data_IF_049076985813
#
_entry.id   IF_049076985813
#
_cell.length_a   1.000
_cell.length_b   1.000
_cell.length_c   1.000
_cell.angle_alpha   90.00
_cell.angle_beta   90.00
_cell.angle_gamma   90.00
#
_symmetry.space_group_name_H-M   'P 1'
#
loop_
_entity.id
_entity.type
_entity.pdbx_description
1 polymer ?
#
# COMPACT_ATOMS: atom_id res chain seq x y z
N UNK A 1 -18.60 37.96 -13.06
CA UNK A 1 -17.63 37.01 -12.48
C UNK A 1 -17.76 35.95 -12.82
N UNK A 2 -16.68 35.40 -13.80
CA UNK A 2 -16.98 34.16 -14.72
C UNK A 2 -16.14 33.19 -13.91
N UNK A 3 -17.24 31.80 -13.46
CA UNK A 3 -16.63 30.69 -12.44
C UNK A 3 -15.58 29.94 -13.40
N UNK A 4 -14.61 29.83 -13.01
CA UNK A 4 -13.26 29.51 -13.86
C UNK A 4 -13.36 27.91 -13.32
N UNK A 5 -14.00 27.35 -14.35
CA UNK A 5 -14.26 25.67 -13.54
C UNK A 5 -12.93 24.96 -14.41
N UNK A 6 -12.31 25.10 -13.38
CA UNK A 6 -10.90 24.34 -13.86
C UNK A 6 -11.20 23.18 -14.38
N UNK A 7 -11.43 22.48 -15.40
CA UNK A 7 -11.43 20.88 -16.05
C UNK A 7 -10.17 20.43 -15.26
N UNK A 8 -10.77 19.39 -14.27
CA UNK A 8 -9.96 18.59 -13.61
C UNK A 8 -8.96 17.61 -14.39
N UNK A 9 -8.01 17.96 -15.59
CA UNK A 9 -7.66 16.81 -16.40
C UNK A 9 -7.66 15.83 -15.41
N UNK A 10 -8.25 14.69 -16.34
CA UNK A 10 -8.37 13.23 -15.05
C UNK A 10 -6.57 13.02 -15.42
N UNK A 11 -6.12 12.67 -14.38
CA UNK A 11 -4.97 12.00 -14.71
C UNK A 11 -4.63 10.37 -15.74
N UNK A 12 -3.81 10.80 -16.55
CA UNK A 12 -3.56 9.39 -17.41
C UNK A 12 -3.82 7.99 -17.00
N UNK A 13 -2.90 8.02 -16.01
CA UNK A 13 -2.06 7.48 -14.94
C UNK A 13 -2.44 7.80 -13.29
N UNK A 14 -2.71 6.19 -12.70
CA UNK A 14 -2.42 6.40 -10.80
C UNK A 14 -1.17 6.33 -10.73
N UNK A 15 -0.96 7.57 -9.78
CA UNK A 15 0.29 7.92 -8.99
C UNK A 15 1.19 6.56 -8.97
N UNK A 16 0.97 5.70 -8.12
CA UNK A 16 1.14 5.06 -7.60
C UNK A 16 1.72 3.61 -8.90
N UNK A 17 1.09 3.70 -10.02
CA UNK A 17 1.78 3.17 -11.03
C UNK A 17 2.14 3.77 -12.72
N UNK A 18 2.28 5.14 -11.75
CA UNK A 18 2.59 5.83 -13.33
C UNK A 18 4.28 5.93 -14.25
N UNK A 19 4.54 6.01 -15.20
CA UNK A 19 5.96 5.88 -15.54
C UNK A 19 6.70 6.39 -14.79
N UNK A 20 6.55 7.48 -13.84
CA UNK A 20 8.02 7.74 -12.85
C UNK A 20 7.62 7.01 -11.80
N UNK A 21 6.82 6.17 -11.32
CA UNK A 21 7.04 5.42 -10.63
C UNK A 21 7.72 3.60 -10.76
N UNK A 22 7.13 3.67 -11.59
CA UNK A 22 8.01 2.67 -12.42
C UNK A 22 9.62 2.48 -12.97
N UNK A 23 9.93 3.95 -12.75
CA UNK A 23 11.69 3.94 -13.06
C UNK A 23 12.25 3.89 -11.61
N UNK A 24 11.37 4.10 -10.59
CA UNK A 24 12.00 3.89 -8.99
C UNK A 24 11.86 2.89 -9.10
N UNK A 25 10.78 1.95 -9.30
CA UNK A 25 10.46 0.36 -8.48
C UNK A 25 11.34 -0.14 -9.46
N UNK A 26 12.21 -0.01 -10.60
CA UNK A 26 13.25 -1.31 -10.89
C UNK A 26 14.78 -0.90 -10.42
N UNK A 27 14.80 0.11 -9.45
CA UNK A 27 15.92 0.17 -8.59
C UNK A 27 15.47 -0.01 -7.32
N UNK A 28 14.13 -0.53 -6.87
CA UNK A 28 13.62 -0.69 -5.29
C UNK A 28 13.91 -2.35 -5.83
N UNK A 29 13.30 -2.55 -6.16
CA UNK A 29 12.87 -4.38 -6.47
C UNK A 29 13.48 -5.21 -7.50
N UNK A 30 14.85 -5.82 -6.70
CA UNK A 30 16.31 -6.10 -7.65
C UNK A 30 16.32 -7.04 -7.21
N UNK A 31 16.26 -8.27 -7.91
CA UNK A 31 16.79 -9.75 -7.90
C UNK A 31 18.11 -10.20 -6.42
N UNK A 32 18.97 -8.86 -6.20
CA UNK A 32 20.22 -8.59 -5.41
C UNK A 32 19.20 -8.52 -3.75
N UNK A 33 17.81 -7.90 -4.07
CA UNK A 33 17.20 -7.70 -2.69
C UNK A 33 15.92 -8.85 -2.39
N UNK A 34 15.67 -9.27 -2.97
CA UNK A 34 14.71 -10.38 -3.42
C UNK A 34 14.69 -11.67 -4.92
N UNK A 35 15.33 -12.31 -5.05
CA UNK A 35 15.60 -13.20 -6.36
C UNK A 35 13.80 -13.54 -6.96
N UNK A 36 12.93 -13.29 -6.14
CA UNK A 36 11.86 -13.55 -6.59
C UNK A 36 11.37 -11.92 -7.43
N UNK A 37 12.19 -11.14 -7.66
CA UNK A 37 11.35 -10.37 -8.32
C UNK A 37 12.20 -10.70 -9.85
N UNK A 38 13.32 -11.07 -10.11
CA UNK A 38 13.52 -12.24 -11.42
C UNK A 38 11.90 -13.04 -11.92
N UNK A 39 11.15 -12.74 -11.41
CA UNK A 39 9.83 -13.70 -11.84
C UNK A 39 9.06 -12.61 -12.86
N UNK A 40 9.14 -11.50 -12.11
CA UNK A 40 8.43 -10.30 -13.26
C UNK A 40 9.39 -9.18 -14.44
N UNK A 41 8.36 -9.12 -15.55
CA UNK A 41 9.16 -8.77 -16.79
C UNK A 41 9.08 -7.19 -16.42
N UNK A 42 10.10 -6.26 -15.84
CA UNK A 42 10.13 -5.01 -15.57
C UNK A 42 10.27 -4.03 -16.82
N UNK A 43 10.36 -4.58 -18.12
CA UNK A 43 11.11 -4.26 -19.32
C UNK A 43 9.73 -4.16 -20.49
N UNK A 44 8.97 -5.34 -20.66
CA UNK A 44 7.31 -5.11 -20.73
C UNK A 44 6.46 -4.84 -19.60
N UNK A 45 6.90 -3.66 -19.59
CA UNK A 45 5.26 -3.35 -18.62
C UNK A 45 4.22 -3.18 -19.63
N UNK A 46 2.47 -3.29 -19.19
CA UNK A 46 1.55 -3.36 -19.25
C UNK A 46 0.40 -2.25 -19.08
N UNK A 47 -0.60 -2.21 -19.27
CA UNK A 47 -1.34 -0.76 -19.60
C UNK A 47 -2.83 -2.01 -18.96
N UNK A 48 -3.65 -1.86 -17.71
CA UNK A 48 -5.02 -2.05 -17.78
C UNK A 48 -5.46 -0.95 -17.19
N UNK A 49 -6.23 -0.23 -17.83
CA UNK A 49 -7.03 1.48 -17.33
C UNK A 49 -6.24 1.89 -17.18
N UNK A 50 -5.92 2.99 -16.31
CA UNK A 50 -4.61 3.58 -15.72
C UNK A 50 -3.90 3.24 -14.92
N UNK A 51 -3.65 1.90 -14.84
CA UNK A 51 -2.53 1.40 -14.18
C UNK A 51 -1.69 0.78 -15.01
N UNK A 52 -0.02 0.96 -14.71
CA UNK A 52 0.61 0.23 -15.40
C UNK A 52 1.63 -0.86 -14.50
N UNK A 53 1.48 -2.45 -14.83
CA UNK A 53 1.86 -3.15 -14.13
C UNK A 53 2.94 -4.06 -15.01
N UNK A 54 3.35 -5.07 -13.95
CA UNK A 54 4.31 -5.90 -14.55
C UNK A 54 3.85 -7.49 -14.52
N UNK A 55 3.56 -8.42 -15.64
CA UNK A 55 3.51 -9.68 -15.65
C UNK A 55 4.41 -10.21 -15.12
N UNK A 56 4.20 -11.42 -14.77
CA UNK A 56 5.06 -12.60 -14.75
C UNK A 56 5.59 -13.31 -16.02
N UNK A 57 6.86 -13.18 -16.12
CA UNK A 57 8.14 -14.18 -17.26
C UNK A 57 8.05 -15.57 -16.28
N UNK A 58 8.13 -16.52 -17.83
CA UNK A 58 8.26 -17.78 -17.64
C UNK A 58 9.48 -17.60 -16.70
N UNK A 59 9.73 -18.71 -15.46
CA UNK A 59 11.52 -18.66 -14.95
C UNK A 59 11.55 -20.02 -14.18
N UNK A 60 12.57 -20.72 -14.11
CA UNK A 60 12.28 -22.42 -13.64
C UNK A 60 12.30 -22.06 -12.39
N UNK A 61 13.70 -21.30 -11.65
CA UNK A 61 13.35 -21.11 -9.91
C UNK A 61 12.44 -21.14 -9.46
N UNK A 62 11.28 -20.00 -10.09
CA UNK A 62 9.85 -20.72 -9.66
C UNK A 62 8.67 -20.99 -10.31
N UNK A 63 9.16 -21.83 -10.70
CA UNK A 63 7.91 -22.73 -11.95
C UNK A 63 6.68 -22.95 -11.34
N UNK A 64 6.88 -23.17 -10.01
CA UNK A 64 4.99 -23.45 -9.54
C UNK A 64 4.37 -21.77 -10.01
N UNK A 65 5.12 -20.82 -10.41
CA UNK A 65 4.20 -19.65 -10.95
C UNK A 65 3.73 -19.78 -12.45
N UNK A 66 4.42 -20.60 -12.93
CA UNK A 66 4.19 -20.75 -14.26
C UNK A 66 2.79 -21.27 -15.09
N UNK A 67 2.10 -21.69 -13.81
CA UNK A 67 0.65 -22.21 -14.48
C UNK A 67 -0.06 -21.14 -13.68
N UNK A 68 0.44 -19.84 -13.25
CA UNK A 68 -0.22 -18.56 -13.48
C UNK A 68 -0.07 -17.71 -13.89
N UNK A 69 -0.14 -17.97 -15.77
CA UNK A 69 0.42 -16.46 -16.67
C UNK A 69 0.13 -15.62 -16.23
N UNK A 70 -0.77 -15.55 -15.60
CA UNK A 70 -1.54 -13.99 -15.36
C UNK A 70 -1.31 -13.35 -14.18
N UNK A 71 -0.61 -13.69 -13.46
CA UNK A 71 -0.11 -12.85 -11.91
C UNK A 71 0.76 -11.84 -12.84
N UNK A 72 0.35 -10.80 -12.12
CA UNK A 72 1.29 -9.28 -11.76
C UNK A 72 0.73 -8.47 -10.95
N UNK A 73 2.00 -8.06 -10.87
CA UNK A 73 1.93 -6.70 -9.28
C UNK A 73 1.73 -5.52 -10.27
N UNK A 74 1.56 -4.51 -9.15
CA UNK A 74 1.40 -2.73 -9.75
C UNK A 74 1.65 -2.28 -8.39
N UNK A 75 2.19 -0.90 -8.27
CA UNK A 75 2.95 -0.02 -7.38
C UNK A 75 0.79 0.24 -6.53
N UNK A 76 0.83 0.20 -5.37
CA UNK A 76 -0.14 0.70 -4.18
C UNK A 76 0.33 1.83 -3.37
N UNK A 77 -0.91 2.88 -3.33
CA UNK A 77 -0.79 3.39 -2.18
C UNK A 77 -0.68 2.96 -0.91
N UNK A 78 0.31 3.17 0.31
CA UNK A 78 0.06 2.51 1.43
C UNK A 78 -0.55 3.47 2.09
N UNK A 79 -0.17 4.71 2.65
CA UNK A 79 -1.26 5.29 3.14
C UNK A 79 -2.03 5.95 2.67
N UNK A 80 -3.37 6.08 2.68
CA UNK A 80 -4.12 6.72 2.14
C UNK A 80 -5.06 8.38 2.95
N UNK A 81 -4.40 9.46 2.06
CA UNK A 81 -4.69 10.77 2.55
C UNK A 81 -5.42 11.26 1.75
N UNK A 82 -5.94 10.60 0.69
CA UNK A 82 -6.67 11.32 -0.68
C UNK A 82 -7.49 12.63 -0.66
N UNK A 83 -7.81 13.08 -1.28
CA UNK A 83 -8.80 14.42 -0.91
C UNK A 83 -9.85 13.90 -2.05
N UNK A 84 -9.40 13.39 -3.30
CA UNK A 84 -10.43 13.35 -4.63
C UNK A 84 -11.88 12.20 -3.75
N UNK A 85 -12.56 11.52 -4.96
CA UNK A 85 -13.53 10.72 -5.19
C UNK A 85 -13.23 9.24 -4.96
N UNK A 86 -12.23 8.95 -5.86
CA UNK A 86 -11.06 7.60 -5.56
C UNK A 86 -10.43 7.54 -4.03
N UNK A 87 -10.32 8.13 -3.66
CA UNK A 87 -9.45 8.13 -2.33
C UNK A 87 -11.27 8.07 -0.97
N UNK A 88 -12.29 8.04 -1.54
CA UNK A 88 -13.43 8.57 -0.62
C UNK A 88 -13.52 9.67 0.32
N UNK A 89 -12.41 10.48 -0.22
CA UNK A 89 -12.58 11.83 0.41
C UNK A 89 -12.14 11.31 2.25
N UNK A 90 -10.87 10.98 2.05
CA UNK A 90 -10.30 10.50 3.88
C UNK A 90 -9.48 11.36 4.79
N UNK A 91 -8.85 12.31 3.13
CA UNK A 91 -8.45 13.79 4.28
C UNK A 91 -9.30 14.50 4.69
N UNK A 92 -10.87 14.27 4.45
CA UNK A 92 -12.18 15.78 5.30
C UNK A 92 -12.62 14.54 5.94
N UNK A 93 -12.95 13.23 5.68
CA UNK A 93 -13.31 12.37 7.11
C UNK A 93 -12.66 12.46 8.20
N UNK A 94 -10.88 12.69 7.97
CA UNK A 94 -10.10 12.71 8.99
C UNK A 94 -10.06 14.15 9.79
N UNK A 95 -10.13 14.81 8.73
CA UNK A 95 -10.35 16.77 8.66
C UNK A 95 -11.87 16.63 9.85
N UNK A 96 -12.60 15.98 9.95
CA UNK A 96 -14.11 15.84 10.28
C UNK A 96 -13.89 15.49 11.56
N UNK A 97 -13.25 14.29 12.01
CA UNK A 97 -12.67 13.92 13.63
C UNK A 97 -11.78 14.75 14.14
N UNK A 98 -10.84 14.95 13.38
CA UNK A 98 -9.76 16.28 14.45
C UNK A 98 -10.85 17.25 14.75
N UNK A 99 -11.73 18.02 14.09
CA UNK A 99 -12.43 18.88 13.99
C UNK A 99 -13.24 19.02 15.38
N UNK A 100 -14.04 17.65 16.02
CA UNK A 100 -14.55 17.44 16.47
C UNK A 100 -14.30 17.29 17.87
N UNK A 101 -12.97 16.59 17.83
CA UNK A 101 -12.43 16.29 19.15
C UNK A 101 -11.50 17.48 19.58
N UNK A 102 -11.02 18.31 19.16
CA UNK A 102 -9.88 19.62 19.54
C UNK A 102 -10.30 20.39 19.65
N UNK A 103 -9.92 21.26 20.49
CA UNK A 103 -10.18 23.12 20.03
C UNK A 103 -9.50 23.77 19.43
N UNK A 104 -9.77 25.12 18.69
CA UNK A 104 -9.55 26.03 17.21
C UNK A 104 -7.90 25.89 17.47
N UNK A 105 -6.94 25.54 18.64
CA UNK A 105 -5.87 25.89 18.45
C UNK A 105 -5.25 24.26 18.06
N UNK A 106 -5.56 23.76 19.28
CA UNK A 106 -5.32 22.21 18.54
C UNK A 106 -5.25 21.37 17.57
N UNK A 107 -6.75 21.74 17.02
CA UNK A 107 -7.28 21.71 15.89
C UNK A 107 -6.49 21.95 14.83
N UNK A 108 -5.73 22.97 14.61
CA UNK A 108 -4.83 24.01 13.76
C UNK A 108 -3.80 23.30 13.63
N UNK A 109 -2.96 22.92 14.80
CA UNK A 109 -1.35 22.19 14.45
C UNK A 109 -1.81 20.78 13.84
N UNK A 110 -3.34 20.14 14.47
CA UNK A 110 -3.81 19.06 13.69
C UNK A 110 -3.67 18.92 12.12
N UNK A 111 -4.53 20.05 11.46
CA UNK A 111 -4.62 20.03 10.64
C UNK A 111 -3.20 20.35 9.54
N UNK A 112 -2.37 20.68 10.29
CA UNK A 112 -1.17 21.23 9.22
C UNK A 112 -0.45 19.66 9.32
N UNK A 113 -0.39 19.15 10.44
CA UNK A 113 -0.34 17.50 10.06
C UNK A 113 -0.70 16.80 9.13
N UNK A 114 -2.15 17.31 9.43
CA UNK A 114 -3.06 16.18 7.99
C UNK A 114 -2.69 16.94 6.75
N UNK A 115 -2.57 18.31 6.37
CA UNK A 115 -1.92 18.84 4.71
C UNK A 115 -0.80 18.05 4.68
N UNK A 116 0.13 17.98 5.63
CA UNK A 116 1.83 17.26 5.72
C UNK A 116 1.23 15.77 4.91
N UNK A 117 0.77 15.11 5.87
CA UNK A 117 0.35 13.68 5.48
C UNK A 117 -0.13 13.62 4.04
N UNK A 118 -1.30 14.49 3.45
CA UNK A 118 -1.73 14.31 2.11
C UNK A 118 -0.78 15.07 0.94
N UNK A 119 0.11 15.62 1.65
CA UNK A 119 1.49 16.56 0.85
C UNK A 119 2.43 15.00 -0.04
N UNK A 120 2.16 14.20 1.10
CA UNK A 120 3.07 12.53 1.45
C UNK A 120 2.23 11.45 0.09
N UNK A 121 0.97 11.79 0.23
CA UNK A 121 0.38 11.23 -0.58
C UNK A 121 0.58 10.40 -1.88
N UNK A 122 0.76 10.87 -2.50
CA UNK A 122 1.68 11.28 -4.22
C UNK A 122 3.33 10.75 -4.13
N UNK A 123 3.51 10.22 -2.96
CA UNK A 123 5.56 10.47 -2.95
C UNK A 123 5.60 9.15 -3.20
N UNK A 124 6.76 9.09 -3.73
CA UNK A 124 7.48 7.52 -3.77
C UNK A 124 7.66 6.40 -2.63
N UNK A 125 8.04 6.54 -1.47
CA UNK A 125 8.35 6.45 0.21
C UNK A 125 6.98 5.96 0.42
N UNK A 126 5.86 6.44 0.04
CA UNK A 126 4.21 5.97 0.13
C UNK A 126 4.07 4.96 -1.06
N UNK A 127 4.82 4.39 -1.46
CA UNK A 127 4.30 3.24 -2.67
C UNK A 127 5.18 2.70 -2.55
N UNK A 128 4.20 1.29 -2.66
CA UNK A 128 4.59 -0.36 -3.13
C UNK A 128 4.12 -1.27 -3.64
N UNK A 129 4.43 -2.24 -4.07
CA UNK A 129 4.08 -3.34 -4.79
C UNK A 129 3.31 -4.12 -4.05
N UNK A 130 2.10 -4.72 -4.41
CA UNK A 130 1.22 -5.32 -4.40
C UNK A 130 0.67 -6.32 -5.47
N UNK A 131 0.19 -7.02 -5.66
CA UNK A 131 -0.20 -8.68 -6.18
C UNK A 131 -1.60 -8.01 -6.94
N UNK A 132 -1.73 -7.33 -7.82
CA UNK A 132 -3.35 -7.13 -8.83
C UNK A 132 -4.18 -8.32 -8.86
N UNK A 133 -3.19 -9.39 -8.91
CA UNK A 133 -3.80 -11.00 -9.14
C UNK A 133 -4.34 -11.35 -7.37
N UNK A 134 -5.66 -11.70 -7.56
CA UNK A 134 -5.93 -12.05 -6.06
C UNK A 134 -6.71 -11.02 -5.50
N UNK A 135 -6.64 -9.71 -5.80
CA UNK A 135 -7.18 -8.53 -4.91
C UNK A 135 -6.30 -8.07 -4.18
N UNK A 136 -5.66 -8.30 -3.46
CA UNK A 136 -4.77 -7.55 -2.08
C UNK A 136 -5.21 -6.26 -1.79
N UNK A 137 -4.94 -5.28 -2.76
CA UNK A 137 -5.40 -4.11 -3.38
C UNK A 137 -6.99 -3.78 -3.02
N UNK A 138 -7.89 -4.80 -3.27
CA UNK A 138 -9.20 -4.66 -2.76
C UNK A 138 -9.24 -5.06 -1.18
N UNK A 139 -8.66 -5.88 -0.90
CA UNK A 139 -8.52 -6.07 0.84
C UNK A 139 -8.41 -4.86 1.40
N UNK A 140 -6.95 -4.54 1.37
CA UNK A 140 -6.85 -3.05 1.64
C UNK A 140 -7.98 -1.91 1.60
N UNK A 141 -8.15 -2.02 0.72
CA UNK A 141 -9.62 -1.07 0.05
C UNK A 141 -10.63 -1.45 1.28
N UNK A 142 -10.92 -2.34 1.22
CA UNK A 142 -12.35 -2.62 2.38
C UNK A 142 -11.85 -2.44 4.06
N UNK A 143 -10.62 -2.35 4.38
CA UNK A 143 -10.33 -2.20 5.93
C UNK A 143 -11.08 -0.36 5.84
N UNK A 144 -11.09 -0.29 7.15
CA UNK A 144 -11.47 0.97 7.55
C UNK A 144 -10.45 1.99 6.97
N UNK A 145 -11.32 3.40 6.23
CA UNK A 145 -10.45 4.09 5.61
C UNK A 145 -9.56 3.82 4.19
N UNK A 146 -9.50 2.56 4.12
CA UNK A 146 -7.97 1.83 3.22
C UNK A 146 -6.79 1.64 4.25
N UNK A 147 -6.91 1.53 5.05
CA UNK A 147 -5.63 1.75 6.40
C UNK A 147 -4.37 0.56 6.04
N UNK A 148 -3.49 1.34 5.69
CA UNK A 148 -2.09 0.24 5.74
C UNK A 148 -2.00 -0.49 6.97
N UNK A 149 -1.97 -0.16 8.14
CA UNK A 149 -1.75 -0.69 9.52
C UNK A 149 -3.00 -1.68 9.67
N UNK A 150 -4.06 -1.69 9.25
CA UNK A 150 -5.01 -2.85 9.52
C UNK A 150 -4.88 -3.89 8.26
N UNK A 151 -4.16 -3.36 7.49
CA UNK A 151 -4.27 -4.34 6.07
C UNK A 151 -2.91 -4.93 6.73
N UNK A 152 -1.78 -4.76 7.39
CA UNK A 152 -0.61 -5.57 7.60
C UNK A 152 -1.03 -6.25 8.78
N UNK A 153 -2.16 -5.72 9.81
CA UNK A 153 -2.98 -6.69 10.92
C UNK A 153 -3.77 -7.64 10.58
N UNK A 154 -4.33 -7.72 9.37
CA UNK A 154 -5.26 -8.81 8.86
C UNK A 154 -4.04 -9.52 7.90
N UNK A 155 -3.25 -9.22 7.62
CA UNK A 155 -1.95 -10.32 6.94
C UNK A 155 -1.14 -11.24 8.45
N UNK A 156 -0.70 -9.98 9.14
CA UNK A 156 -0.24 -10.86 10.59
C UNK A 156 -1.06 -12.03 11.43
N UNK A 157 -2.43 -12.05 11.36
CA UNK A 157 -3.23 -12.88 11.37
C UNK A 157 -3.19 -14.13 10.36
N UNK A 158 -2.96 -13.74 9.02
CA UNK A 158 -3.08 -14.89 8.36
C UNK A 158 -1.80 -15.76 8.26
N UNK A 159 -0.60 -15.28 9.05
CA UNK A 159 1.16 -15.51 8.63
C UNK A 159 0.38 -16.35 10.31
N UNK A 160 0.06 -15.91 11.06
CA UNK A 160 -0.27 -16.40 13.02
C UNK A 160 -1.03 -17.94 12.76
N UNK A 161 -2.04 -17.89 11.69
CA UNK A 161 -2.70 -19.22 11.28
C UNK A 161 -2.49 -20.00 10.64
N UNK A 162 -1.51 -19.64 10.07
CA UNK A 162 -0.92 -20.86 8.99
C UNK A 162 -2.08 -20.64 7.78
N UNK A 163 -2.82 -19.45 7.28
CA UNK A 163 -3.41 -19.23 6.71
C UNK A 163 -4.81 -19.72 6.98
N UNK A 164 -5.31 -20.18 8.16
CA UNK A 164 -6.53 -20.37 8.64
C UNK A 164 -7.54 -19.10 8.60
N UNK A 165 -6.87 -18.02 8.75
CA UNK A 165 -7.99 -17.25 8.47
C UNK A 165 -7.72 -16.28 7.37
N UNK A 166 -8.92 -16.95 6.22
CA UNK A 166 -9.08 -16.41 4.94
C UNK A 166 -9.37 -14.72 4.68
N UNK A 167 -9.15 -14.02 5.81
CA UNK A 167 -10.14 -12.65 5.07
C UNK A 167 -8.67 -11.72 4.01
N UNK A 168 -7.73 -11.97 4.24
CA UNK A 168 -7.18 -11.33 3.38
C UNK A 168 -6.85 -12.27 1.78
N UNK A 169 -7.58 -13.07 1.68
CA UNK A 169 -8.31 -14.14 0.33
C UNK A 169 -10.01 -13.68 0.28
N UNK A 170 -10.46 -12.61 0.97
CA UNK A 170 -11.98 -12.37 1.12
C UNK A 170 -12.58 -11.84 -0.44
N UNK A 171 -10.94 -11.71 -1.33
CA UNK A 171 -11.57 -10.71 -2.53
C UNK A 171 -11.09 -11.13 -3.47
N UNK A 172 -10.26 -12.10 -3.75
CA UNK A 172 -10.06 -13.50 -4.41
C UNK A 172 -11.09 -14.02 -5.43
N UNK A 173 -11.04 -13.86 -6.60
CA UNK A 173 -11.86 -14.56 -7.41
C UNK A 173 -11.36 -16.21 -7.24
N UNK A 174 -12.38 -17.02 -7.73
CA UNK A 174 -11.96 -18.93 -7.31
C UNK A 174 -10.32 -19.14 -8.45
N UNK A 175 -10.66 -18.43 -9.62
CA UNK A 175 -9.24 -18.78 -10.26
C UNK A 175 -7.99 -17.96 -9.73
N UNK A 176 -7.97 -16.90 -9.31
CA UNK A 176 -6.40 -16.54 -8.65
C UNK A 176 -6.05 -16.69 -7.37
N UNK A 177 -7.21 -17.16 -6.41
CA UNK A 177 -6.88 -17.26 -5.29
C UNK A 177 -5.88 -18.42 -4.86
N UNK A 178 -5.38 -19.80 -5.68
CA UNK A 178 -4.66 -20.44 -5.25
C UNK A 178 -2.93 -19.72 -5.66
N UNK A 179 -3.20 -18.95 -6.83
CA UNK A 179 -1.85 -18.17 -7.02
C UNK A 179 -1.57 -17.14 -6.07
N UNK A 180 -2.48 -16.30 -5.34
CA UNK A 180 -2.43 -15.47 -4.44
C UNK A 180 -1.83 -16.09 -3.03
N UNK A 181 -2.43 -17.70 -2.46
CA UNK A 181 -1.56 -18.14 -1.51
C UNK A 181 -0.19 -18.90 -1.70
N UNK A 182 -0.07 -18.90 -3.25
CA UNK A 182 1.10 -19.34 -3.71
C UNK A 182 2.46 -18.12 -3.52
N UNK A 183 1.97 -16.94 -3.83
CA UNK A 183 2.65 -16.20 -3.56
C UNK A 183 3.07 -15.46 -2.13
N UNK A 184 1.54 -15.44 -1.03
CA UNK A 184 1.77 -15.30 0.29
C UNK A 184 2.99 -16.49 0.68
N UNK A 185 3.14 -17.79 0.37
CA UNK A 185 3.36 -18.78 0.74
C UNK A 185 5.25 -18.53 0.64
N UNK A 186 5.49 -17.66 0.18
CA UNK A 186 7.07 -17.28 -0.45
C UNK A 186 7.58 -16.41 1.04
N UNK A 187 6.75 -16.14 1.50
CA UNK A 187 6.90 -15.55 3.18
C UNK A 187 6.88 -16.60 3.63
N UNK A 188 7.95 -16.33 5.00
CA UNK A 188 8.23 -16.90 6.18
C UNK A 188 7.49 -16.38 7.19
N UNK A 189 7.20 -14.91 7.08
CA UNK A 189 6.34 -14.39 8.48
C UNK A 189 5.83 -12.86 7.61
N UNK A 190 4.98 -12.06 8.60
CA UNK A 190 4.85 -10.75 8.40
C UNK A 190 5.95 -10.04 8.23
N UNK A 191 6.89 -10.29 9.01
CA UNK A 191 8.12 -9.35 9.29
C UNK A 191 9.04 -9.41 7.41
N UNK A 192 8.91 -10.83 7.19
CA UNK A 192 9.40 -11.10 6.04
C UNK A 192 9.16 -10.22 5.01
N UNK A 193 7.36 -10.08 5.00
CA UNK A 193 6.55 -9.83 4.18
C UNK A 193 6.86 -8.08 3.68
N UNK A 194 6.88 -7.54 4.86
CA UNK A 194 7.12 -6.09 5.39
C UNK A 194 8.28 -5.66 5.07
N UNK A 195 9.82 -6.67 5.31
CA UNK A 195 10.61 -6.38 4.97
C UNK A 195 10.70 -6.27 3.58
N UNK A 196 10.50 -7.49 2.66
CA UNK A 196 10.32 -7.29 1.29
C UNK A 196 9.78 -6.66 0.51
N UNK A 197 8.04 -6.05 0.90
CA UNK A 197 7.68 -5.50 -0.03
C UNK A 197 8.09 -4.28 0.74
N UNK A 198 7.74 -3.86 1.58
CA UNK A 198 7.35 -2.28 2.35
C UNK A 198 9.13 -1.53 2.52
N UNK A 199 10.09 -2.69 2.87
CA UNK A 199 11.35 -2.01 3.14
C UNK A 199 11.18 -1.50 4.74
N UNK A 200 10.79 -2.15 5.57
CA UNK A 200 10.29 -2.30 7.11
C UNK A 200 11.01 -3.51 7.81
N UNK A 201 12.78 -2.94 7.90
CA UNK A 201 13.41 -4.17 8.51
C UNK A 201 13.26 -4.19 9.83
N UNK A 202 12.94 -3.25 10.83
CA UNK A 202 12.32 -3.52 11.89
C UNK A 202 11.44 -3.95 12.20
N UNK A 203 11.66 -4.88 13.18
CA UNK A 203 10.54 -5.54 13.68
C UNK A 203 9.56 -4.99 14.78
N UNK A 204 9.92 -4.06 15.36
CA UNK A 204 9.54 -3.58 16.88
C UNK A 204 8.55 -2.52 15.94
N UNK A 205 8.83 -1.72 14.69
CA UNK A 205 8.20 -1.23 13.47
C UNK A 205 6.87 -1.98 13.33
N UNK A 206 6.75 -2.91 12.62
CA UNK A 206 6.48 -3.81 12.31
C UNK A 206 5.14 -3.88 13.23
N UNK A 207 5.56 -4.38 14.96
CA UNK A 207 5.14 -4.78 15.68
C UNK A 207 3.60 -3.74 16.48
N UNK A 208 4.62 -2.49 16.30
CA UNK A 208 4.12 -1.21 16.52
C UNK A 208 2.52 -1.07 15.34
N UNK A 209 3.40 -1.50 13.71
CA UNK A 209 1.51 -1.21 13.11
C UNK A 209 0.67 -2.63 12.91
N UNK A 210 1.12 -3.12 13.61
CA UNK A 210 0.09 -4.80 13.85
C UNK A 210 -0.95 -4.05 15.32
N UNK A 211 0.19 -3.49 15.67
CA UNK A 211 -0.84 -3.42 16.92
C UNK A 211 -1.93 -2.04 16.98
N UNK A 212 -0.94 -0.97 15.73
CA UNK A 212 -2.30 0.42 15.57
C UNK A 212 -3.37 -0.27 14.50
N UNK A 213 -2.90 -0.97 13.78
CA UNK A 213 -4.16 -2.05 12.80
C UNK A 213 -5.45 -2.63 13.21
N UNK A 214 -4.51 -3.12 14.95
CA UNK A 214 -6.57 -3.55 15.50
C UNK A 214 -7.46 -2.58 15.90
N UNK A 215 -6.14 -1.24 16.60
CA UNK A 215 -7.36 -0.37 16.64
C UNK A 215 -8.15 -0.02 15.68
N UNK A 216 -9.78 0.49 16.00
CA UNK A 216 -10.66 1.61 14.88
C UNK A 216 -9.42 3.23 14.73
N UNK A 217 -10.13 3.93 14.06
CA UNK A 217 -10.42 5.25 13.52
C UNK A 217 -11.48 5.57 13.92
N UNK A 218 -12.19 6.39 14.78
CA UNK A 218 -13.73 7.06 15.64
C UNK A 218 -13.41 7.72 16.64
N UNK A 219 -11.96 8.91 16.15
CA UNK A 219 -11.60 10.09 17.20
C UNK A 219 -10.62 10.92 16.52
N UNK A 220 -10.39 11.83 16.96
CA UNK A 220 -9.08 12.70 16.53
C UNK A 220 -8.05 12.22 17.31
N UNK A 221 -7.59 11.38 18.18
CA UNK A 221 -6.78 11.10 19.07
C UNK A 221 -6.07 9.58 18.27
N UNK A 222 -7.23 9.11 17.56
CA UNK A 222 -7.06 7.88 16.75
C UNK A 222 -6.50 8.08 15.16
N UNK A 223 -7.16 9.26 14.69
CA UNK A 223 -6.31 10.32 13.53
C UNK A 223 -4.81 11.07 13.67
N UNK A 224 -4.64 11.01 14.85
CA UNK A 224 -2.94 11.70 15.49
C UNK A 224 -2.58 10.51 15.34
N UNK A 225 -2.98 9.47 15.98
CA UNK A 225 -1.67 8.39 16.01
C UNK A 225 -1.63 8.01 14.97
N UNK A 226 -2.69 7.91 13.73
CA UNK A 226 -2.18 7.12 11.96
C UNK A 226 -1.69 7.83 11.38
N UNK A 227 -1.66 8.90 11.83
CA UNK A 227 -0.73 10.15 11.22
C UNK A 227 0.74 10.15 11.75
N UNK A 228 1.16 9.98 12.84
CA UNK A 228 2.14 9.56 13.84
C UNK A 228 3.08 8.57 12.78
N UNK A 229 1.94 7.46 12.71
CA UNK A 229 2.79 5.84 12.30
C UNK A 229 3.18 6.27 10.73
N UNK A 230 1.93 6.78 9.41
CA UNK A 230 2.77 7.05 7.97
C UNK A 230 3.66 8.15 8.13
N UNK A 231 4.18 9.03 9.07
CA UNK A 231 5.58 10.09 8.86
C UNK A 231 6.75 9.16 9.29
N UNK A 232 6.43 8.30 9.87
CA UNK A 232 7.48 7.39 10.69
C UNK A 232 7.84 6.31 9.64
N UNK A 233 6.90 5.67 8.75
CA UNK A 233 7.20 4.69 7.97
C UNK A 233 7.80 5.10 6.92
N UNK A 234 7.32 6.59 6.29
CA UNK A 234 7.89 7.39 5.06
C UNK A 234 8.77 7.56 5.29
N UNK A 235 9.40 8.08 6.85
CA UNK A 235 11.13 8.56 7.07
C UNK A 235 11.51 7.85 7.12
N UNK A 236 11.84 6.09 7.59
CA UNK A 236 11.64 5.09 7.56
C UNK A 236 12.34 4.70 6.04
N UNK A 237 11.42 4.68 5.04
CA UNK A 237 11.47 3.97 4.21
C UNK A 237 12.65 5.22 3.10
N UNK A 238 12.31 6.48 3.41
CA UNK A 238 13.22 7.21 2.39
C UNK A 238 14.25 7.02 2.90
N UNK A 239 14.91 6.77 4.36
CA UNK A 239 16.44 6.34 5.07
C UNK A 239 16.85 5.33 3.78
N UNK A 240 15.66 4.16 3.58
CA UNK A 240 16.32 2.99 3.05
C UNK A 240 16.30 2.95 1.50
N UNK A 241 15.93 3.56 1.34
CA UNK A 241 16.12 4.34 -0.18
C UNK A 241 16.96 4.96 -0.77
N UNK A 242 17.45 6.26 0.42
CA UNK A 242 18.75 6.45 -0.21
C UNK A 242 19.71 5.62 0.13
N UNK A 243 19.87 4.62 1.02
CA UNK A 243 20.86 3.74 1.45
C UNK A 243 21.11 2.63 0.14
N UNK A 244 19.94 2.31 -0.68
CA UNK A 244 19.62 1.28 -1.15
C UNK A 244 20.34 1.30 -3.09
#
# INVERSE_FOLDING_TARGET
MTSDTSKVVESEYDYDASPEAWDEYKKIYTPSKWDFWEKFDFDNLKKQGIRIYAPVKINEKYAQFNQYPKFKMSGDTDFNFGKDKKSKKKYEQFKELLRRDYQRNEFNVYLDKLDKCFDRYHKLENFSFMPMTGGLQLVKGACQYDRFDMFVYRLSTYYKTEGKDKFILSRARTCNREALETYLKLFDSIYDYCSKIYMINSKDFVDKIIAQGEESIDSGASVVRYMKLAQEFWDNKEQTLKNA
#
